data_IF_054924113860
#
_entry.id   IF_054924113860
#
_cell.length_a   1.000
_cell.length_b   1.000
_cell.length_c   1.000
_cell.angle_alpha   90.00
_cell.angle_beta   90.00
_cell.angle_gamma   90.00
#
_symmetry.space_group_name_H-M   'P 1'
#
loop_
_entity.id
_entity.type
_entity.pdbx_description
1 polymer ?
#
# COMPACT_ATOMS: atom_id res chain seq x y z
N UNK A 1 -3.40 -36.02 0.20
CA UNK A 1 -4.89 -36.23 0.76
C UNK A 1 -5.32 -37.67 1.62
N UNK A 2 -4.74 -38.43 1.14
CA UNK A 2 -5.39 -39.91 2.09
C UNK A 2 -4.90 -39.95 3.79
N UNK A 3 -4.09 -39.39 3.77
CA UNK A 3 -3.64 -39.27 5.32
C UNK A 3 -4.14 -37.60 5.91
N UNK A 4 -4.78 -36.78 5.26
CA UNK A 4 -5.75 -35.85 5.92
C UNK A 4 -6.82 -36.72 6.26
N UNK A 5 -7.45 -37.00 4.89
CA UNK A 5 -8.51 -37.77 5.53
C UNK A 5 -8.74 -38.84 6.40
N UNK A 6 -7.83 -39.45 6.34
CA UNK A 6 -7.68 -40.70 7.40
C UNK A 6 -7.41 -40.00 9.35
N UNK A 7 -7.30 -38.84 9.36
CA UNK A 7 -6.94 -37.37 10.34
C UNK A 7 -8.12 -37.10 10.51
N UNK A 8 -9.08 -36.45 9.51
CA UNK A 8 -10.50 -35.80 10.27
C UNK A 8 -11.30 -37.18 10.43
N UNK A 9 -11.45 -38.13 9.89
CA UNK A 9 -11.75 -38.90 10.30
C UNK A 9 -11.53 -39.91 12.29
N UNK A 10 -10.51 -39.46 12.26
CA UNK A 10 -10.42 -39.73 13.91
C UNK A 10 -10.76 -38.79 14.41
N UNK A 11 -10.20 -37.27 14.41
CA UNK A 11 -11.29 -36.15 14.67
C UNK A 11 -12.20 -36.20 14.73
N UNK A 12 -13.33 -36.75 13.97
CA UNK A 12 -14.77 -36.56 14.13
C UNK A 12 -15.26 -38.15 14.94
N UNK A 13 -14.00 -38.88 14.88
CA UNK A 13 -14.67 -40.37 15.66
C UNK A 13 -14.74 -39.70 16.85
N UNK A 14 -13.51 -39.25 17.77
CA UNK A 14 -12.97 -39.34 18.97
C UNK A 14 -13.39 -37.74 19.27
N UNK A 15 -13.73 -36.67 18.99
CA UNK A 15 -14.61 -35.78 19.67
C UNK A 15 -15.74 -35.24 19.65
N UNK A 16 -16.28 -36.26 18.79
CA UNK A 16 -17.90 -36.07 18.35
C UNK A 16 -18.25 -34.86 17.50
N UNK A 17 -17.47 -34.15 16.96
CA UNK A 17 -17.84 -33.12 16.50
C UNK A 17 -19.05 -33.17 15.23
N UNK A 18 -19.69 -31.94 15.33
CA UNK A 18 -20.42 -31.56 14.10
C UNK A 18 -20.29 -30.98 13.60
N UNK A 19 -18.58 -29.98 14.01
CA UNK A 19 -18.19 -29.03 12.43
C UNK A 19 -16.70 -29.36 12.62
N UNK A 20 -15.81 -29.83 11.82
CA UNK A 20 -14.81 -29.55 11.96
C UNK A 20 -14.33 -28.11 10.76
N UNK A 21 -13.28 -27.23 11.72
CA UNK A 21 -12.64 -25.95 10.75
C UNK A 21 -11.38 -26.43 10.48
N UNK A 22 -10.54 -25.96 9.34
CA UNK A 22 -9.42 -25.62 8.88
C UNK A 22 -9.40 -24.14 8.42
N UNK A 23 -8.24 -23.27 8.41
CA UNK A 23 -8.21 -21.81 7.96
C UNK A 23 -6.53 -22.07 7.61
N UNK A 24 -6.47 -21.79 6.78
CA UNK A 24 -4.84 -21.98 6.12
C UNK A 24 -4.96 -20.53 5.11
N UNK A 25 -3.57 -19.57 4.67
CA UNK A 25 -3.49 -18.83 3.87
C UNK A 25 -3.38 -20.17 2.60
N UNK A 26 -4.16 -19.14 1.57
CA UNK A 26 -4.56 -19.74 0.54
C UNK A 26 -3.24 -20.10 -0.34
N UNK A 27 -2.02 -19.36 -0.09
CA UNK A 27 -1.01 -19.67 -0.35
C UNK A 27 -0.06 -20.67 -0.53
N UNK A 28 -0.91 -21.55 0.63
CA UNK A 28 -0.16 -23.11 0.82
C UNK A 28 -0.47 -23.87 -0.70
N UNK A 29 -1.66 -23.60 -0.81
CA UNK A 29 -2.06 -24.63 -2.06
C UNK A 29 -1.17 -24.13 -3.39
N UNK A 30 -0.14 -24.59 -3.53
CA UNK A 30 0.74 -24.48 -4.54
C UNK A 30 1.87 -23.33 -4.54
N UNK A 31 1.97 -22.37 -4.31
CA UNK A 31 3.03 -21.15 -4.12
C UNK A 31 4.14 -21.43 -3.04
N UNK A 32 3.61 -22.11 -2.06
CA UNK A 32 4.54 -22.03 -0.45
C UNK A 32 4.96 -24.35 -0.62
N UNK A 33 3.55 -24.90 -0.99
CA UNK A 33 3.33 -26.28 -1.04
C UNK A 33 3.83 -26.65 -2.44
N UNK A 34 4.37 -27.18 -3.22
CA UNK A 34 4.18 -27.72 -4.70
C UNK A 34 3.01 -28.48 -4.82
N UNK A 35 2.43 -28.83 -5.73
CA UNK A 35 1.62 -29.61 -5.17
C UNK A 35 0.00 -29.51 -4.00
N UNK A 36 0.51 -28.76 -3.41
CA UNK A 36 -0.74 -28.46 -2.01
C UNK A 36 -1.66 -28.32 -2.84
N UNK A 37 -2.67 -27.75 -3.63
CA UNK A 37 -3.72 -27.49 -4.39
C UNK A 37 -3.88 -29.04 -5.28
N UNK A 38 -2.93 -29.88 -5.82
CA UNK A 38 -3.79 -31.36 -6.14
C UNK A 38 -3.93 -32.05 -4.78
N UNK A 39 -3.38 -32.03 -3.74
CA UNK A 39 -3.37 -32.63 -2.65
C UNK A 39 -5.18 -32.35 -1.82
N UNK A 40 -5.25 -31.46 -2.04
CA UNK A 40 -6.57 -30.65 -1.34
C UNK A 40 -7.94 -30.62 -2.80
N UNK A 41 -7.60 -31.08 -3.72
CA UNK A 41 -9.00 -31.27 -4.89
C UNK A 41 -8.73 -32.61 -4.90
N UNK A 42 -8.03 -33.57 -4.29
CA UNK A 42 -7.60 -34.71 -4.23
C UNK A 42 -8.59 -35.44 -3.24
N UNK A 43 -8.04 -34.73 -1.82
CA UNK A 43 -9.07 -34.88 -0.74
C UNK A 43 -10.73 -33.96 -0.81
N UNK A 44 -10.59 -33.02 -1.80
CA UNK A 44 -12.42 -32.91 -1.62
C UNK A 44 -12.85 -34.07 -2.47
N UNK A 45 -12.40 -34.56 -3.68
CA UNK A 45 -12.65 -35.57 -4.09
C UNK A 45 -13.12 -36.84 -3.81
N UNK A 46 -12.69 -37.07 -2.55
CA UNK A 46 -12.47 -38.15 -1.69
C UNK A 46 -13.50 -38.10 -0.75
N UNK A 47 -13.92 -36.80 -0.28
CA UNK A 47 -15.28 -36.25 1.13
C UNK A 47 -16.32 -36.08 -0.07
N UNK A 48 -16.48 -36.01 -1.78
CA UNK A 48 -17.60 -36.15 -1.99
C UNK A 48 -17.74 -37.60 -2.93
N UNK A 49 -16.70 -38.64 -2.62
CA UNK A 49 -17.33 -39.94 -3.11
C UNK A 49 -17.40 -41.13 -1.99
N UNK A 50 -17.59 -40.44 -1.03
CA UNK A 50 -17.43 -41.29 0.39
C UNK A 50 -18.86 -39.86 1.46
N UNK A 51 -19.88 -40.64 2.07
CA UNK A 51 -20.70 -40.07 2.55
C UNK A 51 -20.16 -39.49 4.27
N UNK A 52 -19.05 -39.91 4.54
CA UNK A 52 -18.74 -39.22 5.75
C UNK A 52 -18.61 -38.00 6.25
N UNK A 53 -18.66 -37.31 5.17
CA UNK A 53 -17.93 -35.83 5.62
C UNK A 53 -19.16 -34.86 4.51
N UNK A 54 -19.42 -33.64 4.91
CA UNK A 54 -20.15 -32.50 3.88
C UNK A 54 -19.42 -31.44 3.87
N UNK A 55 -18.73 -30.79 2.67
CA UNK A 55 -18.08 -29.40 2.60
C UNK A 55 -19.52 -28.73 3.07
N UNK A 56 -19.28 -27.38 3.58
CA UNK A 56 -20.09 -26.18 3.86
C UNK A 56 -19.02 -25.49 4.11
N UNK A 57 -19.72 -24.05 4.21
CA UNK A 57 -19.73 -23.13 4.78
C UNK A 57 -19.79 -22.51 6.28
N UNK A 58 -19.29 -21.41 6.88
CA UNK A 58 -20.34 -21.27 8.10
C UNK A 58 -21.36 -20.86 7.65
N UNK A 59 -22.19 -19.62 7.07
CA UNK A 59 -23.08 -19.47 6.88
C UNK A 59 -24.38 -20.63 6.64
N UNK A 60 -24.14 -21.44 5.97
CA UNK A 60 -24.50 -22.34 5.41
C UNK A 60 -24.99 -23.36 6.76
N UNK A 61 -24.03 -23.58 7.69
CA UNK A 61 -24.39 -24.81 8.84
C UNK A 61 -24.62 -23.85 9.73
N UNK A 62 -24.58 -22.52 9.74
CA UNK A 62 -25.55 -21.81 11.22
C UNK A 62 -26.48 -21.73 10.74
N UNK A 63 -27.47 -22.05 9.49
CA UNK A 63 -28.60 -21.32 8.94
C UNK A 63 -29.33 -22.73 9.47
N UNK A 64 -28.93 -23.69 9.88
CA UNK A 64 -29.74 -24.91 10.22
C UNK A 64 -29.04 -25.47 11.57
N UNK A 65 -28.05 -24.73 12.54
CA UNK A 65 -27.73 -24.88 13.75
C UNK A 65 -27.53 -23.84 14.30
N UNK A 66 -28.06 -22.97 14.37
CA UNK A 66 -28.13 -21.39 14.93
C UNK A 66 -27.11 -21.56 16.60
N UNK A 67 -26.58 -20.68 16.89
CA UNK A 67 -25.51 -20.61 17.75
C UNK A 67 -26.28 -20.30 18.95
N UNK A 68 -26.46 -21.13 20.22
CA UNK A 68 -27.14 -20.83 21.43
C UNK A 68 -26.24 -20.55 22.37
N UNK A 69 -25.17 -20.56 22.25
CA UNK A 69 -24.32 -20.53 23.80
C UNK A 69 -23.37 -18.55 23.39
N UNK A 70 -22.79 -18.49 24.00
CA UNK A 70 -21.95 -17.00 23.73
C UNK A 70 -20.75 -17.75 24.46
N UNK A 71 -19.56 -17.15 23.22
CA UNK A 71 -18.35 -17.29 23.33
C UNK A 71 -17.83 -15.80 24.09
N UNK A 72 -16.99 -15.96 25.05
CA UNK A 72 -15.82 -14.56 25.54
C UNK A 72 -15.00 -14.72 24.73
N UNK A 73 -14.75 -13.71 23.94
CA UNK A 73 -12.86 -13.44 23.31
C UNK A 73 -12.12 -13.19 24.77
N UNK A 74 -10.92 -13.57 24.60
CA UNK A 74 -9.85 -13.24 25.04
C UNK A 74 -9.67 -11.77 24.81
N UNK A 75 -8.98 -11.19 25.50
CA UNK A 75 -9.18 -9.25 25.38
C UNK A 75 -7.11 -9.66 25.26
N UNK A 76 -6.89 -10.52 25.13
CA UNK A 76 -5.41 -10.07 24.69
C UNK A 76 -4.37 -9.34 25.46
N UNK A 77 -3.24 -8.96 25.27
CA UNK A 77 -2.09 -8.44 26.21
C UNK A 77 -2.91 -7.08 25.98
N UNK A 78 -3.33 -5.95 27.15
CA UNK A 78 -3.65 -4.62 26.89
C UNK A 78 -4.65 -4.40 26.14
N UNK A 79 -5.55 -5.54 26.32
CA UNK A 79 -6.73 -5.52 25.53
C UNK A 79 -7.12 -4.86 24.09
N UNK A 80 -5.84 -5.54 23.07
CA UNK A 80 -5.83 -5.33 21.97
C UNK A 80 -6.02 -6.39 21.56
N UNK A 81 -6.86 -7.73 22.05
CA UNK A 81 -6.99 -9.03 21.18
C UNK A 81 -6.11 -9.96 20.98
N UNK A 82 -6.57 -11.30 20.97
CA UNK A 82 -5.88 -12.26 20.56
C UNK A 82 -5.12 -12.50 18.87
N UNK A 83 -4.85 -13.41 18.85
CA UNK A 83 -4.14 -13.64 17.20
C UNK A 83 -4.15 -15.27 17.07
N UNK A 84 -4.35 -15.84 15.77
CA UNK A 84 -4.10 -17.48 15.42
C UNK A 84 -2.79 -17.57 15.09
N UNK A 85 -1.70 -16.41 14.95
CA UNK A 85 -0.31 -16.84 14.93
C UNK A 85 0.78 -16.33 15.66
N UNK A 86 0.19 -16.09 17.24
CA UNK A 86 1.21 -15.37 18.02
C UNK A 86 0.65 -15.63 19.39
N UNK A 87 1.08 -16.60 19.92
CA UNK A 87 0.80 -16.61 21.32
C UNK A 87 0.17 -15.70 22.48
N UNK A 88 0.93 -14.49 21.64
CA UNK A 88 0.96 -12.83 22.49
C UNK A 88 -0.35 -11.96 21.74
N UNK A 89 -1.13 -12.66 21.60
CA UNK A 89 -2.35 -12.33 20.86
C UNK A 89 -1.44 -11.44 19.49
N UNK A 90 -2.29 -9.79 19.29
CA UNK A 90 -2.06 -8.91 18.29
C UNK A 90 -0.64 -7.89 18.65
N UNK A 91 0.10 -8.79 20.18
CA UNK A 91 1.72 -7.88 20.13
C UNK A 91 2.68 -8.12 19.76
N UNK A 92 2.30 -9.34 18.48
CA UNK A 92 3.61 -9.07 17.32
C UNK A 92 3.49 -7.86 16.43
N UNK A 93 2.15 -7.37 16.64
CA UNK A 93 2.37 -5.98 15.71
C UNK A 93 2.47 -4.75 15.90
N UNK A 94 2.95 -4.44 16.93
CA UNK A 94 3.14 -3.23 17.96
C UNK A 94 4.22 -3.37 19.00
N UNK A 95 4.47 -4.49 19.26
CA UNK A 95 5.67 -4.31 19.99
C UNK A 95 6.47 -5.71 20.53
N UNK A 96 7.64 -5.21 20.99
CA UNK A 96 8.65 -6.97 21.03
C UNK A 96 8.12 -7.69 21.74
N UNK A 97 7.19 -8.51 21.29
CA UNK A 97 6.63 -9.76 22.46
C UNK A 97 7.63 -10.83 21.79
N UNK A 98 8.47 -10.88 21.68
CA UNK A 98 9.55 -12.17 21.74
C UNK A 98 9.54 -12.91 20.75
N UNK A 99 8.26 -13.14 20.00
CA UNK A 99 8.47 -14.13 18.63
C UNK A 99 9.00 -13.30 17.69
N UNK A 100 9.68 -14.47 17.18
CA UNK A 100 10.23 -14.05 15.88
C UNK A 100 9.99 -15.30 14.40
N UNK A 101 10.61 -14.92 13.74
CA UNK A 101 9.85 -15.77 12.67
C UNK A 101 10.94 -15.68 10.96
N UNK A 102 12.31 -16.67 11.95
CA UNK A 102 13.07 -16.61 10.45
C UNK A 102 14.93 -14.92 11.21
N UNK A 103 15.09 -14.90 10.38
CA UNK A 103 16.64 -14.10 11.48
C UNK A 103 17.51 -14.78 12.13
N UNK A 104 18.50 -14.11 12.32
CA UNK A 104 19.64 -14.52 13.29
C UNK A 104 19.09 -14.52 14.53
N UNK A 105 19.39 -15.79 15.35
CA UNK A 105 18.62 -15.63 16.64
C UNK A 105 19.21 -14.73 17.97
N UNK A 106 20.14 -13.97 17.42
CA UNK A 106 20.47 -12.28 18.29
C UNK A 106 19.68 -11.42 18.34
N UNK A 107 18.78 -11.31 16.64
CA UNK A 107 17.56 -10.14 16.50
C UNK A 107 16.08 -10.01 17.64
N UNK A 108 15.56 -9.06 17.60
CA UNK A 108 14.83 -8.64 18.01
C UNK A 108 13.82 -7.72 17.82
N UNK A 109 12.42 -7.42 18.00
CA UNK A 109 11.42 -6.65 17.15
C UNK A 109 11.46 -5.45 18.11
N UNK A 110 12.12 -4.93 19.05
CA UNK A 110 11.86 -3.67 19.79
C UNK A 110 12.16 -2.21 18.81
N UNK A 111 12.12 -2.56 17.44
CA UNK A 111 11.91 -1.12 16.62
C UNK A 111 10.46 -0.87 16.08
N UNK A 112 9.71 -2.23 16.61
CA UNK A 112 8.19 -2.00 15.97
C UNK A 112 7.26 -1.34 17.20
N UNK A 113 7.51 -0.85 18.21
CA UNK A 113 6.59 -0.01 19.34
C UNK A 113 7.20 1.73 18.45
N UNK A 114 8.57 1.41 18.39
CA UNK A 114 8.69 3.64 17.89
C UNK A 114 7.93 3.56 16.69
N UNK A 115 8.30 2.35 15.78
CA UNK A 115 7.72 2.58 13.73
C UNK A 115 6.21 2.66 14.34
N UNK A 116 5.63 2.28 15.47
CA UNK A 116 3.91 2.03 15.62
C UNK A 116 4.07 3.50 16.42
N UNK A 117 4.43 3.72 16.73
CA UNK A 117 4.14 5.44 17.66
C UNK A 117 4.29 6.71 16.73
N UNK A 118 5.49 6.60 15.39
CA UNK A 118 5.32 7.13 14.31
C UNK A 118 4.42 7.40 13.74
N UNK A 119 3.68 6.02 13.00
CA UNK A 119 2.89 6.10 12.42
C UNK A 119 1.37 6.53 13.02
N UNK A 120 1.57 6.39 14.37
CA UNK A 120 -0.03 7.15 15.09
C UNK A 120 -0.07 8.38 15.36
N UNK A 121 1.54 8.74 15.18
CA UNK A 121 1.81 10.48 15.65
C UNK A 121 1.31 10.84 14.04
N UNK A 122 2.03 10.90 12.98
CA UNK A 122 1.30 10.88 11.65
C UNK A 122 0.22 10.88 11.30
N UNK A 123 -0.84 9.98 11.60
CA UNK A 123 -1.98 9.80 11.09
C UNK A 123 -2.53 10.46 12.07
N UNK A 124 -2.84 10.89 13.49
CA UNK A 124 -3.15 11.80 14.43
C UNK A 124 -2.99 13.31 13.36
N UNK A 125 -2.60 13.79 12.74
CA UNK A 125 -2.81 15.05 11.85
C UNK A 125 -3.01 14.94 10.82
N UNK A 126 -2.72 13.75 10.13
CA UNK A 126 -3.01 13.42 9.09
C UNK A 126 -5.15 13.40 9.54
N UNK A 127 -5.71 13.06 9.74
CA UNK A 127 -6.91 13.10 10.61
C UNK A 127 -7.48 14.37 10.98
N UNK A 128 -6.55 14.90 11.92
CA UNK A 128 -6.91 16.33 12.11
C UNK A 128 -6.84 17.61 11.09
N UNK A 129 -6.14 17.30 10.06
CA UNK A 129 -5.99 17.79 8.47
C UNK A 129 -7.41 17.25 7.89
N UNK A 130 -7.53 16.20 7.84
CA UNK A 130 -8.63 15.79 6.81
C UNK A 130 -10.15 15.96 7.21
N UNK A 131 -9.95 16.30 8.32
CA UNK A 131 -11.46 16.48 8.84
C UNK A 131 -11.57 18.27 8.73
N UNK A 132 -10.79 18.53 9.27
CA UNK A 132 -10.83 20.13 9.28
C UNK A 132 -11.57 20.54 7.09
N UNK A 133 -10.32 19.97 6.58
CA UNK A 133 -10.29 20.06 5.18
C UNK A 133 -12.35 20.32 4.55
N UNK A 134 -12.10 19.08 4.77
CA UNK A 134 -13.44 18.24 4.35
C UNK A 134 -14.76 18.89 4.62
N UNK A 135 -14.35 19.31 6.11
CA UNK A 135 -15.38 20.56 6.64
C UNK A 135 -15.62 21.77 6.32
N UNK A 136 -14.39 22.65 5.85
CA UNK A 136 -13.82 23.48 4.95
C UNK A 136 -14.65 23.34 3.56
N UNK A 137 -14.53 22.45 2.88
CA UNK A 137 -14.72 22.14 1.21
C UNK A 137 -16.42 22.13 1.72
N UNK A 138 -16.93 21.19 2.05
CA UNK A 138 -18.54 20.75 2.27
C UNK A 138 -19.69 21.94 3.18
N UNK A 139 -18.61 23.14 3.87
CA UNK A 139 -19.13 24.09 5.08
C UNK A 139 -20.40 23.20 5.76
N UNK A 140 -19.44 22.17 6.37
CA UNK A 140 -19.81 21.26 7.20
C UNK A 140 -21.03 20.49 7.60
N UNK A 141 -21.49 20.17 5.71
CA UNK A 141 -22.69 19.45 5.61
C UNK A 141 -22.39 18.02 5.00
N UNK A 142 -21.30 17.84 5.37
CA UNK A 142 -20.62 16.50 4.81
C UNK A 142 -19.61 15.97 6.29
N UNK A 143 -20.14 15.07 6.61
CA UNK A 143 -19.35 14.38 7.78
C UNK A 143 -17.97 13.83 6.90
N UNK A 144 -17.03 13.49 7.29
CA UNK A 144 -15.56 13.52 6.99
C UNK A 144 -15.31 11.82 6.29
N UNK A 145 -15.93 11.39 7.61
CA UNK A 145 -15.78 9.96 7.89
C UNK A 145 -16.75 8.95 6.70
N UNK A 146 -17.62 9.54 7.23
CA UNK A 146 -19.13 9.11 6.26
C UNK A 146 -18.35 9.49 4.97
N UNK A 147 -17.71 10.38 4.01
CA UNK A 147 -17.07 10.69 2.91
C UNK A 147 -15.88 9.64 2.72
N UNK A 148 -14.76 9.17 3.89
CA UNK A 148 -13.84 8.28 3.70
C UNK A 148 -14.67 7.00 3.53
N UNK A 149 -15.17 6.76 4.11
CA UNK A 149 -16.26 5.46 4.11
C UNK A 149 -16.85 4.89 2.89
N UNK A 150 -17.55 6.08 2.02
CA UNK A 150 -18.08 6.18 0.58
C UNK A 150 -16.80 6.20 -0.11
N UNK A 151 -15.57 6.39 0.02
CA UNK A 151 -14.32 6.13 -0.56
C UNK A 151 -13.71 4.95 -0.95
N UNK A 152 -14.43 4.26 -0.27
CA UNK A 152 -13.70 2.62 -0.61
C UNK A 152 -14.04 1.91 -1.68
N UNK A 153 -15.21 2.14 -2.48
CA UNK A 153 -15.12 1.31 -4.03
C UNK A 153 -13.70 2.48 -5.01
N UNK A 154 -13.44 3.34 -4.86
CA UNK A 154 -12.39 3.79 -5.15
C UNK A 154 -11.02 3.26 -4.69
N UNK A 155 -10.94 3.14 -4.00
CA UNK A 155 -9.46 2.37 -3.14
C UNK A 155 -9.82 0.85 -3.18
N UNK A 156 -10.54 0.68 -3.48
CA UNK A 156 -10.91 -0.74 -4.14
C UNK A 156 -10.82 -0.98 -5.72
N UNK A 157 -10.54 0.10 -6.65
CA UNK A 157 -10.18 -0.01 -7.79
C UNK A 157 -11.46 -0.64 -8.56
N UNK A 158 -12.94 -0.47 -7.77
CA UNK A 158 -13.94 -0.46 -8.38
C UNK A 158 -14.85 0.52 -9.23
N UNK A 159 -14.36 1.88 -8.61
CA UNK A 159 -14.92 2.86 -9.77
C UNK A 159 -13.69 3.97 -9.38
N UNK A 160 -13.66 4.96 -10.73
CA UNK A 160 -12.05 5.46 -10.69
C UNK A 160 -12.42 6.93 -9.65
N UNK A 161 -11.22 7.43 -9.37
CA UNK A 161 -11.94 8.91 -8.39
C UNK A 161 -12.83 9.92 -8.98
N UNK A 162 -12.44 10.21 -10.68
CA UNK A 162 -13.24 11.31 -11.32
C UNK A 162 -15.03 10.62 -10.95
N UNK A 163 -15.45 9.75 -11.18
CA UNK A 163 -16.70 9.11 -11.16
C UNK A 163 -17.05 9.49 -10.07
N UNK A 164 -16.50 9.02 -8.99
CA UNK A 164 -17.11 9.01 -7.41
C UNK A 164 -17.31 10.38 -7.26
N UNK A 165 -16.24 11.30 -7.57
CA UNK A 165 -16.21 12.74 -6.94
C UNK A 165 -17.25 13.19 -7.78
N UNK A 166 -17.71 13.07 -8.97
CA UNK A 166 -18.95 13.48 -10.48
C UNK A 166 -20.30 14.22 -8.95
N UNK A 167 -20.31 12.86 -8.64
CA UNK A 167 -21.44 12.69 -7.24
C UNK A 167 -21.68 13.94 -6.24
N UNK A 168 -20.28 14.88 -6.57
CA UNK A 168 -20.46 16.27 -5.20
C UNK A 168 -20.64 17.43 -6.14
N UNK A 169 -21.15 18.44 -6.00
CA UNK A 169 -21.15 19.36 -6.61
C UNK A 169 -19.70 20.36 -6.16
N UNK A 170 -18.85 20.10 -6.68
CA UNK A 170 -17.32 20.66 -6.41
C UNK A 170 -17.10 21.32 -7.34
N UNK A 171 -16.29 22.69 -7.23
CA UNK A 171 -15.18 23.36 -8.07
C UNK A 171 -14.09 22.48 -8.25
N UNK A 172 -13.24 23.11 -9.44
CA UNK A 172 -11.92 22.03 -9.83
C UNK A 172 -11.18 22.17 -8.92
N UNK A 173 -11.01 23.04 -8.37
CA UNK A 173 -9.84 22.74 -7.00
C UNK A 173 -10.04 22.87 -5.86
N UNK A 174 -11.75 22.08 -5.77
CA UNK A 174 -12.33 21.82 -4.31
C UNK A 174 -12.38 20.27 -4.72
N UNK A 175 -12.76 19.73 -6.19
CA UNK A 175 -12.41 18.23 -6.31
C UNK A 175 -10.95 17.51 -6.08
N UNK A 176 -10.04 18.47 -6.95
CA UNK A 176 -8.76 17.88 -6.61
C UNK A 176 -8.50 17.53 -5.70
N UNK A 177 -8.02 18.83 -4.26
CA UNK A 177 -8.48 18.88 -3.30
C UNK A 177 -8.98 17.85 -2.16
N UNK A 178 -10.09 17.31 -2.74
CA UNK A 178 -10.43 16.47 -2.17
C UNK A 178 -10.21 14.92 -2.49
N UNK A 179 -9.75 14.72 -3.60
CA UNK A 179 -8.82 13.83 -4.02
C UNK A 179 -7.88 13.27 -3.46
N UNK A 180 -6.96 14.47 -3.48
CA UNK A 180 -5.50 14.18 -2.50
C UNK A 180 -5.32 13.97 -1.17
N UNK A 181 -7.07 14.48 -0.58
CA UNK A 181 -7.14 14.00 0.75
C UNK A 181 -7.72 12.70 0.86
N UNK A 182 -8.18 12.36 0.16
CA UNK A 182 -8.48 10.77 0.21
C UNK A 182 -7.95 9.79 -0.05
N UNK A 183 -7.02 9.90 -1.17
CA UNK A 183 -5.38 9.41 -1.65
C UNK A 183 -4.26 9.90 -0.23
N UNK A 184 -4.49 10.15 0.21
CA UNK A 184 -3.41 10.41 1.28
C UNK A 184 -4.26 9.89 2.68
N UNK A 185 -5.20 9.79 2.70
CA UNK A 185 -6.02 8.50 3.67
C UNK A 185 -5.72 7.05 3.41
N UNK A 186 -5.60 7.21 2.51
CA UNK A 186 -5.53 5.48 1.70
C UNK A 186 -3.85 5.19 2.00
N UNK A 187 -2.92 5.66 1.64
CA UNK A 187 -1.58 5.90 2.04
C UNK A 187 -1.58 5.95 3.35
N UNK A 188 -2.02 6.66 4.37
CA UNK A 188 -2.16 6.27 5.78
C UNK A 188 -2.50 4.86 6.30
N UNK A 189 -3.56 4.68 5.62
CA UNK A 189 -4.04 3.48 5.93
C UNK A 189 -2.80 2.17 5.32
N UNK A 190 -2.36 2.33 4.42
CA UNK A 190 -1.13 1.47 3.98
C UNK A 190 -0.06 1.28 4.93
N UNK A 191 -0.13 2.50 5.54
CA UNK A 191 1.08 1.91 6.37
C UNK A 191 1.26 1.10 7.96
N UNK A 192 -0.11 0.67 8.08
CA UNK A 192 -0.58 -0.32 8.86
C UNK A 192 -0.54 -1.48 8.47
N UNK A 193 -0.42 -1.56 7.36
CA UNK A 193 -0.13 -3.09 6.61
C UNK A 193 0.40 -4.51 7.39
N UNK A 194 0.06 -5.19 7.74
CA UNK A 194 0.17 -6.28 9.23
C UNK A 194 1.53 -6.87 8.58
N UNK A 195 1.84 -7.11 7.20
CA UNK A 195 3.23 -7.85 6.99
C UNK A 195 4.19 -6.99 7.11
N UNK A 196 4.43 -6.06 7.20
CA UNK A 196 5.32 -5.12 7.56
C UNK A 196 5.41 -4.82 9.10
N UNK A 197 5.22 -5.52 10.15
CA UNK A 197 5.12 -5.82 11.37
C UNK A 197 5.66 -7.72 11.68
N UNK A 198 5.12 -8.18 10.96
CA UNK A 198 5.44 -10.05 10.74
C UNK A 198 6.82 -10.59 10.89
N UNK A 199 7.40 -9.58 10.08
CA UNK A 199 9.18 -10.03 10.03
C UNK A 199 9.71 -9.55 11.00
N UNK A 200 11.43 -9.92 10.96
CA UNK A 200 12.31 -9.85 12.28
C UNK A 200 12.92 -8.16 11.94
N UNK A 201 12.97 -7.63 11.07
CA UNK A 201 13.37 -6.45 11.11
C UNK A 201 13.32 -5.65 10.29
N UNK A 202 13.61 -4.25 10.95
CA UNK A 202 13.19 -2.51 10.15
C UNK A 202 13.15 -2.65 8.97
N UNK A 203 14.40 -3.22 8.26
CA UNK A 203 14.97 -3.19 7.11
C UNK A 203 14.68 -4.03 6.11
N UNK A 204 13.39 -4.88 6.41
CA UNK A 204 13.09 -5.97 5.51
C UNK A 204 12.14 -4.89 4.37
N UNK A 205 11.94 -5.28 3.47
CA UNK A 205 10.45 -5.25 2.11
C UNK A 205 10.00 -4.37 2.91
N UNK A 206 8.98 -5.61 3.80
CA UNK A 206 7.84 -5.18 3.94
C UNK A 206 7.92 -3.92 4.95
N UNK A 207 8.55 -3.75 5.83
CA UNK A 207 8.33 -1.93 7.11
C UNK A 207 9.00 -1.20 6.31
N UNK A 208 9.64 -1.33 5.23
CA UNK A 208 10.42 0.07 4.23
C UNK A 208 9.00 0.15 3.55
N UNK A 209 8.38 -0.35 3.03
CA UNK A 209 7.00 -0.40 2.35
C UNK A 209 6.26 0.33 3.22
N UNK A 210 5.74 -0.10 4.29
CA UNK A 210 5.17 0.78 5.14
C UNK A 210 6.11 2.15 5.50
N UNK A 211 7.01 2.38 5.77
CA UNK A 211 7.58 3.58 5.91
C UNK A 211 7.23 4.32 4.66
N UNK A 212 7.20 4.19 3.35
CA UNK A 212 7.72 4.58 2.08
C UNK A 212 5.70 4.96 1.79
N UNK A 213 4.87 4.47 2.61
CA UNK A 213 3.35 4.76 2.54
C UNK A 213 3.10 5.75 3.59
N UNK A 214 3.67 6.04 4.62
CA UNK A 214 3.76 7.12 5.81
C UNK A 214 4.40 8.15 4.78
N UNK A 215 5.10 7.95 4.44
CA UNK A 215 5.97 9.59 3.40
C UNK A 215 4.84 9.62 2.38
N UNK A 216 4.46 8.48 1.67
CA UNK A 216 3.31 9.46 0.31
C UNK A 216 1.97 9.75 0.78
N UNK A 217 1.20 9.33 2.04
CA UNK A 217 0.09 10.25 2.89
C UNK A 217 1.03 11.38 3.30
N UNK A 218 1.96 11.53 3.89
CA UNK A 218 2.70 12.70 4.55
C UNK A 218 3.01 13.76 3.54
N UNK A 219 3.50 13.63 2.33
CA UNK A 219 3.79 14.45 1.03
C UNK A 219 2.10 15.35 0.13
N UNK A 220 1.34 14.03 0.52
CA UNK A 220 0.11 14.86 0.28
C UNK A 220 -0.52 15.90 1.16
N UNK A 221 0.07 15.22 2.73
CA UNK A 221 -0.60 16.17 3.60
C UNK A 221 -0.27 17.35 3.93
N UNK A 222 1.20 17.62 3.29
CA UNK A 222 2.21 18.54 4.46
C UNK A 222 1.78 20.16 3.60
N UNK A 223 0.89 20.17 2.51
CA UNK A 223 0.35 21.56 1.78
C UNK A 223 -0.61 21.53 2.94
N UNK A 224 -1.44 21.06 3.25
CA UNK A 224 -2.66 21.58 4.30
C UNK A 224 -1.98 21.86 6.09
N UNK A 225 -0.38 21.65 5.97
CA UNK A 225 -0.44 21.65 7.63
C UNK A 225 0.99 22.76 7.20
N UNK A 226 0.32 23.69 8.78
CA UNK A 226 1.93 24.73 9.20
C UNK A 226 2.98 23.77 9.57
N UNK A 227 2.77 23.10 10.04
CA UNK A 227 4.09 22.07 10.41
C UNK A 227 4.66 21.57 9.71
N UNK A 228 5.82 21.08 10.45
CA UNK A 228 6.95 20.54 9.41
C UNK A 228 6.55 18.64 9.55
N UNK A 229 5.56 18.04 9.34
CA UNK A 229 4.96 17.01 9.26
C UNK A 229 6.31 15.82 9.18
N UNK A 230 7.32 16.32 8.31
CA UNK A 230 8.47 15.41 7.67
C UNK A 230 9.88 15.47 8.66
N UNK A 231 9.89 16.84 9.25
CA UNK A 231 10.82 16.76 10.86
C UNK A 231 10.24 16.09 11.75
N UNK A 232 8.99 16.15 12.11
CA UNK A 232 8.32 15.43 13.41
C UNK A 232 8.48 13.96 12.75
N UNK A 233 8.25 13.22 11.74
CA UNK A 233 7.83 11.68 11.59
C UNK A 233 9.43 11.14 11.47
N UNK A 234 10.75 12.22 10.75
CA UNK A 234 12.02 11.56 10.94
C UNK A 234 12.52 11.49 12.24
N UNK A 235 12.02 12.17 13.55
CA UNK A 235 12.14 12.55 14.81
C UNK A 235 11.84 11.11 15.43
N UNK A 236 10.44 10.47 14.71
CA UNK A 236 9.96 9.38 15.43
C UNK A 236 11.16 8.35 15.11
N UNK A 237 10.81 8.57 13.71
CA UNK A 237 11.31 7.22 13.08
C UNK A 237 12.87 6.94 13.39
N UNK A 238 13.68 7.82 14.01
CA UNK A 238 15.21 7.31 14.32
C UNK A 238 15.27 6.65 15.72
N UNK A 239 14.05 6.61 16.50
CA UNK A 239 14.00 5.87 17.93
C UNK A 239 13.69 4.41 16.90
N UNK A 240 13.24 4.06 16.03
CA UNK A 240 13.05 2.50 15.55
C UNK A 240 14.31 2.20 14.96
N UNK A 241 15.12 1.12 15.47
CA UNK A 241 16.68 0.33 15.37
C UNK A 241 16.26 -0.56 14.27
N UNK A 242 16.92 -1.06 13.00
CA UNK A 242 17.35 -2.28 12.42
C UNK A 242 18.44 -3.01 13.13
N UNK A 243 18.06 -4.09 13.39
CA UNK A 243 19.15 -5.16 13.94
C UNK A 243 20.22 -5.56 13.60
N UNK A 244 20.19 -4.76 12.29
CA UNK A 244 22.31 -4.71 11.44
C UNK A 244 22.36 -3.13 11.49
N UNK A 245 23.28 -2.79 11.96
CA UNK A 245 23.97 -1.81 12.43
C UNK A 245 24.18 -0.88 11.49
N UNK A 246 24.26 -1.24 9.69
CA UNK A 246 24.52 -0.88 9.01
C UNK A 246 23.29 -0.08 8.28
N UNK A 247 22.39 -0.76 8.39
CA UNK A 247 20.97 -0.64 8.03
C UNK A 247 20.52 0.58 8.89
N UNK A 248 20.85 1.15 9.62
CA UNK A 248 20.23 2.45 10.59
C UNK A 248 19.02 2.21 11.63
N UNK A 249 18.59 3.39 11.27
CA UNK A 249 17.10 3.43 11.95
C UNK A 249 16.23 3.66 10.57
N UNK A 250 14.66 4.05 11.23
CA UNK A 250 14.14 4.44 10.46
C UNK A 250 13.58 5.63 9.62
N UNK A 251 14.53 6.34 10.47
CA UNK A 251 14.64 7.82 9.89
C UNK A 251 15.63 7.83 8.52
N UNK A 252 16.74 6.81 8.37
CA UNK A 252 18.11 6.23 7.37
C UNK A 252 16.86 5.70 6.41
N UNK A 253 16.64 5.02 6.85
CA UNK A 253 15.28 4.05 5.44
C UNK A 253 14.87 5.57 4.84
N UNK A 254 13.90 6.16 5.80
CA UNK A 254 13.10 7.12 5.23
C UNK A 254 13.11 8.17 4.40
N UNK A 255 15.05 8.48 4.66
CA UNK A 255 15.74 9.25 3.70
C UNK A 255 16.19 8.53 2.36
N UNK A 256 16.15 7.32 2.82
CA UNK A 256 16.80 6.63 1.79
C UNK A 256 15.42 6.59 0.78
N UNK A 257 14.06 6.18 0.84
CA UNK A 257 13.49 6.29 0.24
C UNK A 257 12.57 7.83 -0.65
N UNK A 258 12.87 8.80 -0.15
CA UNK A 258 12.93 10.17 -0.42
C UNK A 258 13.74 10.36 -0.68
N UNK A 259 14.95 9.71 -2.00
CA UNK A 259 15.67 9.98 -2.91
C UNK A 259 15.01 9.24 -4.21
N UNK A 260 13.84 8.38 -4.02
CA UNK A 260 13.53 8.16 -5.35
C UNK A 260 12.91 8.59 -5.87
N UNK A 261 12.60 8.84 -7.55
CA UNK A 261 12.18 10.02 -8.19
C UNK A 261 10.72 10.33 -7.81
N UNK A 262 10.17 11.51 -7.70
CA UNK A 262 8.70 11.81 -7.86
C UNK A 262 8.00 10.52 -8.90
N UNK A 263 6.66 10.39 -8.56
CA UNK A 263 6.08 9.77 -9.87
C UNK A 263 5.70 10.48 -10.76
N UNK A 264 5.37 11.90 -10.76
CA UNK A 264 4.73 12.93 -12.30
C UNK A 264 6.36 12.95 -12.91
N UNK A 265 7.73 12.88 -12.29
CA UNK A 265 8.71 13.26 -13.17
C UNK A 265 9.13 11.80 -13.50
N UNK A 266 8.87 10.66 -12.55
CA UNK A 266 9.43 9.23 -13.17
C UNK A 266 8.46 9.06 -14.42
N UNK A 267 7.03 9.49 -14.40
CA UNK A 267 5.93 9.43 -15.54
C UNK A 267 5.63 9.95 -16.98
N UNK A 268 6.77 11.38 -16.55
CA UNK A 268 7.35 12.43 -17.61
C UNK A 268 8.25 11.84 -18.03
N UNK A 269 9.67 11.08 -17.42
CA UNK A 269 10.42 10.22 -17.78
C UNK A 269 9.90 9.48 -19.08
N UNK A 270 9.31 8.64 -18.53
CA UNK A 270 8.99 7.31 -19.64
C UNK A 270 8.41 7.92 -21.09
N UNK A 271 7.16 8.93 -20.89
CA UNK A 271 6.82 9.12 -22.12
C UNK A 271 7.54 9.50 -22.56
N UNK A 272 8.52 10.63 -22.47
CA UNK A 272 9.95 10.97 -23.30
C UNK A 272 10.54 9.47 -23.87
N UNK A 273 10.37 8.77 -23.22
CA UNK A 273 11.57 7.26 -23.22
C UNK A 273 10.79 6.50 -24.36
N UNK A 274 9.18 6.43 -23.79
CA UNK A 274 8.30 5.94 -24.87
C UNK A 274 8.49 6.33 -26.19
N UNK A 275 8.39 8.07 -26.53
CA UNK A 275 8.68 8.69 -27.78
C UNK A 275 9.63 8.22 -28.58
N UNK A 276 10.82 8.61 -27.35
CA UNK A 276 12.06 8.12 -27.95
C UNK A 276 12.95 6.97 -28.80
N UNK A 277 12.41 5.65 -28.44
CA UNK A 277 12.29 4.56 -28.63
C UNK A 277 11.38 3.63 -29.23
N UNK A 278 10.34 3.76 -28.54
CA UNK A 278 9.07 3.08 -29.07
C UNK A 278 8.62 3.34 -30.89
N UNK A 279 8.14 2.68 -31.64
CA UNK A 279 7.10 2.87 -32.73
C UNK A 279 5.75 4.22 -32.49
N UNK A 280 5.59 4.66 -33.28
CA UNK A 280 4.21 5.30 -32.94
C UNK A 280 3.07 4.91 -32.88
N UNK A 281 2.91 3.55 -33.05
CA UNK A 281 1.82 3.06 -32.88
C UNK A 281 1.79 2.29 -31.84
N UNK A 282 2.72 1.75 -30.91
CA UNK A 282 3.02 1.66 -29.24
C UNK A 282 3.37 2.79 -28.57
N UNK A 283 3.23 3.68 -28.83
CA UNK A 283 3.11 5.26 -28.18
C UNK A 283 1.98 5.08 -26.86
N UNK A 284 2.35 4.64 -25.42
CA UNK A 284 1.69 4.86 -24.90
C UNK A 284 1.18 5.80 -23.97
N UNK A 285 -0.11 6.17 -23.60
CA UNK A 285 -0.99 7.29 -23.19
C UNK A 285 -1.16 7.23 -21.46
N UNK A 286 -0.71 5.89 -21.27
CA UNK A 286 -0.36 5.90 -19.30
C UNK A 286 0.50 5.13 -18.65
N UNK A 287 0.85 5.79 -17.78
CA UNK A 287 1.95 4.80 -16.98
C UNK A 287 1.82 4.79 -15.32
N UNK A 288 1.29 3.64 -14.93
CA UNK A 288 0.83 3.65 -13.92
C UNK A 288 -0.69 4.48 -13.35
N UNK A 289 -0.53 5.01 -12.77
CA UNK A 289 -1.71 6.02 -12.58
C UNK A 289 -1.63 7.36 -12.81
N UNK A 290 -0.65 7.56 -14.17
CA UNK A 290 -0.52 8.90 -14.76
C UNK A 290 -1.15 8.59 -16.16
N UNK A 291 -1.66 9.71 -16.91
CA UNK A 291 -2.32 9.89 -17.98
C UNK A 291 -1.33 10.80 -18.86
N UNK A 292 -1.10 10.70 -19.86
CA UNK A 292 -0.59 11.99 -20.60
C UNK A 292 -1.65 12.59 -21.61
N UNK A 293 -1.64 14.02 -21.20
CA UNK A 293 -2.94 15.02 -22.19
C UNK A 293 -2.39 15.31 -23.17
N UNK A 294 -1.10 15.71 -23.25
CA UNK A 294 -0.56 16.53 -23.89
C UNK A 294 1.17 16.09 -24.12
N UNK A 295 1.20 16.27 -25.66
CA UNK A 295 3.24 15.85 -25.68
C UNK A 295 3.25 17.13 -26.81
N UNK A 296 4.30 17.52 -26.82
CA UNK A 296 4.73 18.95 -27.69
C UNK A 296 6.11 18.80 -27.39
N UNK A 297 6.88 18.42 -28.47
CA UNK A 297 8.31 18.07 -28.90
C UNK A 297 8.09 20.45 -29.71
N UNK A 298 9.29 20.99 -28.68
CA UNK A 298 9.58 22.15 -28.67
C UNK A 298 10.73 22.52 -29.68
N UNK A 299 11.57 21.60 -30.14
CA UNK A 299 12.98 21.02 -30.65
C UNK A 299 13.06 19.72 -30.22
N UNK A 300 14.92 19.94 -31.05
CA UNK A 300 15.32 18.53 -30.91
C UNK A 300 15.63 18.19 -29.44
N UNK A 301 16.22 19.26 -28.83
CA UNK A 301 16.21 19.08 -27.34
C UNK A 301 15.11 19.11 -25.93
N UNK A 302 14.65 19.78 -26.32
CA UNK A 302 13.52 20.15 -25.43
C UNK A 302 12.11 19.37 -25.83
N UNK A 303 11.07 19.02 -24.80
CA UNK A 303 10.26 18.46 -24.66
C UNK A 303 8.90 18.90 -23.70
N UNK A 304 7.97 19.32 -24.13
CA UNK A 304 7.04 19.46 -22.62
C UNK A 304 5.87 18.70 -23.10
N UNK A 305 5.24 18.60 -21.48
CA UNK A 305 4.13 17.46 -21.48
C UNK A 305 2.86 18.15 -20.93
N UNK A 306 2.09 17.51 -20.82
CA UNK A 306 0.86 17.75 -19.93
C UNK A 306 0.52 16.40 -19.50
N UNK A 307 0.70 15.54 -18.01
CA UNK A 307 0.14 14.30 -17.70
C UNK A 307 -0.73 15.17 -16.37
N UNK A 308 -1.76 13.83 -15.95
CA UNK A 308 -2.51 14.19 -14.97
C UNK A 308 -2.67 12.87 -13.80
N UNK A 309 -2.16 13.16 -13.01
CA UNK A 309 -2.10 12.04 -11.73
C UNK A 309 -3.80 11.75 -11.52
N UNK A 310 -4.41 10.43 -12.03
CA UNK A 310 -5.98 9.84 -12.55
C UNK A 310 -6.30 9.81 -11.16
N UNK A 311 -5.52 9.31 -9.77
CA UNK A 311 -5.90 9.68 -8.12
C UNK A 311 -5.96 10.61 -7.91
N UNK A 312 -5.08 11.33 -7.59
CA UNK A 312 -5.20 12.80 -7.22
C UNK A 312 -5.77 13.81 -8.28
N UNK A 313 -5.87 13.54 -9.19
CA UNK A 313 -6.53 15.09 -10.27
C UNK A 313 -5.23 15.77 -10.30
N UNK A 314 -4.85 16.25 -10.00
CA UNK A 314 -3.51 16.61 -10.28
C UNK A 314 -2.94 16.98 -11.79
N UNK A 315 -2.73 17.62 -11.95
CA UNK A 315 -2.44 18.38 -13.43
C UNK A 315 -0.79 18.63 -13.80
N UNK A 316 -0.25 18.07 -14.31
CA UNK A 316 1.43 18.76 -14.01
C UNK A 316 1.94 19.25 -15.72
N UNK A 317 2.55 20.13 -15.62
CA UNK A 317 3.43 20.71 -16.85
C UNK A 317 4.80 20.24 -16.66
N UNK A 318 5.48 18.81 -17.62
CA UNK A 318 6.73 18.68 -17.30
C UNK A 318 7.78 19.43 -18.47
N UNK A 319 8.66 20.09 -18.30
CA UNK A 319 9.54 19.99 -19.60
C UNK A 319 10.81 19.72 -19.00
N UNK A 320 11.18 18.26 -20.52
CA UNK A 320 12.26 17.81 -20.31
C UNK A 320 13.26 18.73 -21.45
N UNK A 321 14.56 18.40 -20.70
CA UNK A 321 15.47 18.53 -21.61
C UNK A 321 16.61 17.83 -21.95
N UNK A 322 16.85 17.16 -23.22
CA UNK A 322 17.68 16.71 -23.49
C UNK A 322 18.89 17.17 -23.85
N UNK A 323 20.30 17.11 -23.39
CA UNK A 323 21.65 17.81 -23.74
C UNK A 323 22.19 17.35 -24.89
N UNK A 324 21.80 16.19 -25.09
CA UNK A 324 22.52 15.27 -26.36
C UNK A 324 21.30 14.37 -27.17
N UNK A 325 20.41 14.73 -27.87
CA UNK A 325 19.76 13.60 -28.61
C UNK A 325 19.87 12.93 -29.61
N UNK A 326 21.38 13.32 -29.97
CA UNK A 326 21.34 12.68 -30.95
C UNK A 326 22.81 11.15 -30.29
N UNK A 327 22.37 11.24 -29.15
CA UNK A 327 23.45 10.12 -28.61
C UNK A 327 22.81 9.13 -28.01
N UNK A 328 23.36 8.01 -28.00
CA UNK A 328 22.58 6.73 -27.12
C UNK A 328 22.20 7.01 -25.56
N UNK A 329 22.84 7.96 -24.60
CA UNK A 329 23.22 8.33 -23.85
C UNK A 329 21.92 9.13 -23.09
N UNK A 330 21.34 8.23 -21.72
CA UNK A 330 19.76 9.37 -21.75
C UNK A 330 20.66 9.88 -20.63
N UNK A 331 20.40 11.32 -20.50
CA UNK A 331 20.16 12.41 -19.89
C UNK A 331 19.47 13.25 -19.77
N UNK A 332 18.84 13.78 -19.21
CA UNK A 332 17.55 14.54 -18.89
C UNK A 332 17.76 15.49 -17.98
N UNK A 333 16.74 16.70 -17.69
CA UNK A 333 16.65 17.61 -16.74
C UNK A 333 15.05 17.62 -17.09
N UNK A 334 14.64 17.12 -16.02
CA UNK A 334 13.18 17.34 -16.01
C UNK A 334 12.75 18.11 -14.72
N UNK A 335 11.69 19.59 -15.41
CA UNK A 335 11.50 20.34 -14.87
C UNK A 335 9.92 20.20 -14.54
N UNK A 336 8.65 19.61 -13.12
CA UNK A 336 7.59 19.60 -13.41
C UNK A 336 7.01 20.81 -12.49
N UNK A 337 6.31 21.31 -13.00
CA UNK A 337 4.97 22.21 -12.91
C UNK A 337 3.96 21.57 -12.50
N UNK A 338 3.21 21.70 -10.98
CA UNK A 338 1.94 21.78 -10.69
C UNK A 338 1.17 22.75 -11.01
N UNK A 339 -0.13 22.62 -11.73
CA UNK A 339 -0.63 23.35 -12.35
C UNK A 339 -1.54 24.34 -11.39
N UNK A 340 -2.04 24.07 -10.37
CA UNK A 340 -3.01 24.62 -9.29
C UNK A 340 -2.12 24.89 -8.23
N UNK A 341 -1.35 24.47 -7.47
CA UNK A 341 -0.32 25.05 -6.86
C UNK A 341 0.83 25.96 -6.97
N UNK A 342 1.40 26.01 -8.27
CA UNK A 342 1.89 26.98 -8.70
C UNK A 342 3.50 26.54 -8.33
N UNK A 343 3.87 25.32 -7.41
CA UNK A 343 4.92 24.51 -7.37
C UNK A 343 5.64 24.01 -8.37
N UNK A 344 6.99 24.45 -8.39
CA UNK A 344 7.59 23.89 -9.23
C UNK A 344 9.43 23.04 -9.04
N UNK A 345 9.68 22.16 -9.71
CA UNK A 345 10.76 21.22 -8.96
C UNK A 345 11.45 20.62 -10.29
N UNK A 346 13.28 20.77 -9.89
CA UNK A 346 13.93 20.40 -11.38
C UNK A 346 14.72 19.17 -10.91
N UNK A 347 14.84 17.87 -11.47
CA UNK A 347 15.64 16.97 -11.41
C UNK A 347 16.41 16.42 -12.58
N UNK A 348 17.83 16.55 -12.47
CA UNK A 348 19.04 15.66 -13.19
C UNK A 348 19.12 14.41 -13.70
N UNK A 349 18.74 13.61 -14.15
CA UNK A 349 18.53 12.35 -14.40
C UNK A 349 19.39 11.58 -15.31
N UNK A 350 20.34 10.40 -14.99
CA UNK A 350 21.23 10.13 -15.88
C UNK A 350 20.80 8.61 -15.94
N UNK A 351 22.04 7.88 -16.98
CA UNK A 351 20.95 6.84 -17.46
C UNK A 351 20.74 5.59 -16.15
N UNK A 352 21.39 5.47 -15.35
CA UNK A 352 21.52 4.85 -14.33
C UNK A 352 20.68 4.97 -13.00
N UNK A 353 20.11 6.04 -13.29
CA UNK A 353 18.95 7.07 -12.46
C UNK A 353 16.90 6.25 -13.26
N UNK A 354 17.44 5.93 -14.16
CA UNK A 354 16.20 5.59 -14.96
C UNK A 354 15.75 3.79 -14.34
N UNK A 355 14.58 4.02 -13.72
CA UNK A 355 13.88 2.38 -13.18
C UNK A 355 13.75 1.63 -13.61
N UNK A 356 14.54 0.45 -13.73
CA UNK A 356 14.30 -0.90 -14.58
C UNK A 356 13.13 -1.49 -14.61
N UNK A 357 11.99 -1.12 -14.30
CA UNK A 357 10.86 -1.23 -14.57
C UNK A 357 10.28 -1.03 -15.26
N UNK A 358 10.58 0.71 -16.06
CA UNK A 358 10.58 1.58 -17.27
C UNK A 358 11.12 0.26 -18.21
N UNK A 359 11.65 0.00 -18.56
CA UNK A 359 12.99 -1.21 -19.47
C UNK A 359 11.72 -2.01 -20.10
N UNK A 360 11.03 -2.43 -19.39
CA UNK A 360 10.13 -3.92 -19.66
C UNK A 360 8.47 -3.14 -20.69
N UNK A 361 8.67 -1.76 -20.14
CA UNK A 361 7.31 -1.19 -20.99
C UNK A 361 7.70 -0.21 -21.59
N UNK A 362 8.96 0.15 -22.17
CA UNK A 362 9.76 1.24 -23.68
C UNK A 362 9.69 -0.30 -24.38
#
# INVERSE_FOLDING_TARGET
ADLLYHRLLTIKKEDRESLIHTATDGEIYGHHEPYGDMALAALIKKVEDREDFTITNYAAYLSNHPALDEAFLYLGEEEKGTSWSCSHGVSRWYKNCGCHTGGDDTWNQKWRTPLRESFDHLSKEIDTIFEREVRHIFKDQQDPWDLLHGFAPVASALIDMKSFLSSYALDHEDEQTLATLLIGQQYKHFCYTSCGWFFNDLAGIEPRQNITYALMALQLYQKFSTQDLLAQLLEDLLKAKANRKQDGTGKDIALEELKTLPGEVEAALFFILNRRVAQEKDYSKEYGYFSLDAYNKQDNHTQVLRITNKLTLTTYVCTATDPNPEKSTLEYTITSLDINHQTQQSFFLEQNMIPLRMRDLL
#
